data_IF_605678162904
#
_entry.id   IF_605678162904
#
_cell.length_a   1.000
_cell.length_b   1.000
_cell.length_c   1.000
_cell.angle_alpha   90.00
_cell.angle_beta   90.00
_cell.angle_gamma   90.00
#
_symmetry.space_group_name_H-M   'P 1'
#
loop_
_entity.id
_entity.type
_entity.pdbx_description
1 polymer ?
#
# COMPACT_ATOMS: atom_id res chain seq x y z
N UNK A 1 4.83 -8.79 16.76
CA UNK A 1 4.88 -8.13 15.12
C UNK A 1 5.09 -8.40 14.09
N UNK A 2 4.50 -7.97 12.91
CA UNK A 2 4.76 -8.62 11.86
C UNK A 2 5.61 -7.65 10.27
N UNK A 3 6.41 -6.57 10.74
CA UNK A 3 7.01 -5.77 10.24
C UNK A 3 7.88 -4.91 10.99
N UNK A 4 9.19 -5.07 10.33
CA UNK A 4 10.30 -3.84 10.67
C UNK A 4 10.94 -3.00 9.75
N UNK A 5 11.03 -1.60 10.25
CA UNK A 5 11.30 -0.55 9.62
C UNK A 5 12.77 0.15 10.20
N UNK A 6 14.04 -0.80 9.20
CA UNK A 6 15.28 -0.65 9.54
C UNK A 6 15.36 0.84 10.25
N UNK A 7 15.41 1.99 9.32
CA UNK A 7 15.96 3.04 9.66
C UNK A 7 15.44 3.62 11.37
N UNK A 8 13.79 3.16 11.71
CA UNK A 8 13.02 3.87 12.50
C UNK A 8 13.21 2.65 13.92
N UNK A 9 13.81 1.58 13.77
CA UNK A 9 14.13 0.04 14.73
C UNK A 9 15.30 0.72 15.76
N UNK A 10 15.17 0.16 17.01
CA UNK A 10 16.30 0.43 17.79
C UNK A 10 17.17 -1.12 17.03
N UNK A 11 18.87 -1.29 17.84
CA UNK A 11 19.11 -2.26 17.67
C UNK A 11 18.84 -3.50 17.94
N UNK A 12 18.35 -3.46 19.71
CA UNK A 12 17.97 -4.61 20.14
C UNK A 12 16.56 -5.66 19.21
N UNK A 13 15.63 -4.32 18.46
CA UNK A 13 14.69 -4.18 17.75
C UNK A 13 14.73 -5.43 16.55
N UNK A 14 16.23 -5.05 15.91
CA UNK A 14 16.84 -5.42 14.17
C UNK A 14 17.27 -6.93 15.18
N UNK A 15 18.16 -7.10 15.85
CA UNK A 15 18.36 -8.06 16.76
C UNK A 15 17.72 -9.47 16.79
N UNK A 16 16.22 -8.91 17.53
CA UNK A 16 15.73 -9.83 17.69
C UNK A 16 14.54 -10.30 16.24
N UNK A 17 14.24 -9.23 15.32
CA UNK A 17 14.28 -10.07 13.79
C UNK A 17 14.89 -10.57 12.98
N UNK A 18 16.23 -10.60 13.23
CA UNK A 18 16.95 -11.07 12.50
C UNK A 18 16.68 -12.90 13.27
N UNK A 19 16.71 -12.92 14.44
CA UNK A 19 17.07 -14.30 14.48
C UNK A 19 15.36 -14.90 14.19
N UNK A 20 14.18 -14.01 14.13
CA UNK A 20 13.12 -14.64 13.77
C UNK A 20 13.26 -14.76 11.96
N UNK A 21 13.99 -14.12 11.64
CA UNK A 21 13.89 -14.44 10.13
C UNK A 21 15.05 -15.61 9.86
N UNK A 22 16.15 -15.70 10.67
CA UNK A 22 16.96 -17.16 10.55
C UNK A 22 16.30 -18.40 10.89
N UNK A 23 14.87 -18.11 12.08
CA UNK A 23 14.33 -19.53 12.11
C UNK A 23 13.33 -19.69 11.21
N UNK A 24 12.73 -18.74 10.30
CA UNK A 24 12.02 -19.19 9.17
C UNK A 24 12.15 -18.02 7.98
N UNK A 25 13.26 -18.09 7.36
CA UNK A 25 13.43 -17.32 5.99
C UNK A 25 12.70 -17.22 4.87
N UNK A 26 11.67 -18.43 4.57
CA UNK A 26 10.89 -18.18 3.73
C UNK A 26 9.54 -17.71 4.15
N UNK A 27 9.42 -17.53 5.03
CA UNK A 27 8.72 -16.46 5.84
C UNK A 27 8.37 -15.06 5.79
N UNK A 28 9.51 -14.19 5.35
CA UNK A 28 9.72 -12.77 5.44
C UNK A 28 10.01 -12.21 4.02
N UNK A 29 10.02 -11.30 3.33
CA UNK A 29 10.17 -10.05 2.48
C UNK A 29 10.85 -9.14 2.87
N UNK A 30 11.89 -8.54 2.06
CA UNK A 30 12.74 -7.39 2.58
C UNK A 30 12.73 -6.54 1.01
N UNK A 31 11.74 -5.07 1.48
CA UNK A 31 11.66 -4.29 0.35
C UNK A 31 12.88 -2.42 0.58
N UNK A 32 13.58 -2.05 -0.19
CA UNK A 32 14.13 -0.61 0.65
C UNK A 32 12.91 0.16 1.00
N UNK A 33 13.30 0.57 1.80
CA UNK A 33 12.23 1.65 2.59
C UNK A 33 12.40 3.13 1.71
N UNK A 34 10.77 3.05 1.52
CA UNK A 34 10.69 4.05 0.49
C UNK A 34 10.26 5.51 1.25
N UNK A 35 9.73 6.32 0.47
CA UNK A 35 9.92 7.76 1.09
C UNK A 35 8.04 7.66 0.28
N UNK A 36 6.96 7.19 1.74
CA UNK A 36 5.58 7.45 1.09
C UNK A 36 4.99 8.97 0.94
N UNK A 37 4.26 9.26 0.33
CA UNK A 37 3.68 10.71 0.01
C UNK A 37 3.09 11.05 1.22
N UNK A 38 2.65 12.28 1.74
CA UNK A 38 1.92 12.40 2.60
C UNK A 38 1.01 13.27 2.30
N UNK A 39 -0.55 13.26 3.06
CA UNK A 39 -1.64 14.27 3.04
C UNK A 39 -1.56 14.70 4.07
N UNK A 40 -2.33 16.42 3.79
CA UNK A 40 -2.82 16.63 4.96
C UNK A 40 -3.90 16.00 5.84
N UNK A 41 -3.32 15.94 7.02
CA UNK A 41 -4.12 15.75 7.84
C UNK A 41 -4.80 16.50 9.44
N UNK A 42 -6.03 16.44 9.65
CA UNK A 42 -6.30 16.76 10.81
C UNK A 42 -5.91 15.94 12.31
N UNK A 43 -5.10 16.66 13.13
CA UNK A 43 -4.26 16.02 14.01
C UNK A 43 -4.55 17.20 15.61
N UNK A 44 -4.33 16.69 16.42
CA UNK A 44 -4.74 17.38 17.66
C UNK A 44 -3.66 18.96 17.94
N UNK A 45 -2.85 19.32 17.11
CA UNK A 45 -1.93 20.08 16.90
C UNK A 45 -2.16 20.97 16.12
N UNK A 46 -3.42 20.62 15.00
CA UNK A 46 -4.13 21.43 13.54
C UNK A 46 -3.71 20.01 12.87
N UNK A 47 -3.50 21.13 11.14
CA UNK A 47 -3.15 20.33 10.21
C UNK A 47 -1.77 19.53 9.91
N UNK A 48 -1.33 18.72 9.94
CA UNK A 48 0.24 18.16 10.05
C UNK A 48 0.52 16.80 8.44
N UNK A 49 0.98 17.53 8.26
CA UNK A 49 1.38 15.65 7.14
C UNK A 49 1.03 14.32 7.66
N UNK A 50 0.51 13.40 6.89
CA UNK A 50 0.69 12.11 7.43
C UNK A 50 0.91 10.90 5.93
N UNK A 51 1.55 9.77 6.42
CA UNK A 51 1.92 8.98 5.36
C UNK A 51 0.37 8.59 4.94
N UNK A 52 0.33 8.50 3.94
CA UNK A 52 -0.83 7.35 2.82
C UNK A 52 -0.33 6.66 2.46
N UNK A 53 -1.37 5.47 2.22
CA UNK A 53 -1.48 4.56 1.03
C UNK A 53 -2.69 4.24 0.42
N UNK A 54 -2.74 4.51 -1.22
CA UNK A 54 -3.49 4.30 -2.00
C UNK A 54 -3.83 2.64 -2.51
N UNK A 55 -5.12 2.23 -2.39
CA UNK A 55 -5.82 0.67 -2.55
C UNK A 55 -6.77 0.71 -3.59
N UNK A 56 -6.48 0.96 -4.90
CA UNK A 56 -7.74 1.19 -5.75
C UNK A 56 -8.04 -0.37 -5.88
N UNK A 57 -9.21 -0.46 -6.68
CA UNK A 57 -10.27 -1.98 -7.02
C UNK A 57 -10.44 -2.17 -8.74
N UNK A 58 -9.66 -3.08 -8.66
CA UNK A 58 -9.79 -3.84 -10.25
C UNK A 58 -10.61 -4.56 -10.05
N UNK A 59 -11.80 -4.44 -11.03
CA UNK A 59 -12.76 -5.31 -11.04
C UNK A 59 -12.30 -6.37 -12.31
N UNK A 60 -12.71 -7.74 -12.17
CA UNK A 60 -12.17 -8.47 -13.36
C UNK A 60 -13.62 -9.44 -13.86
N UNK A 61 -14.20 -9.34 -14.95
CA UNK A 61 -15.07 -10.21 -15.53
C UNK A 61 -15.05 -10.49 -16.88
N UNK A 62 -16.17 -10.28 -17.97
CA UNK A 62 -15.72 -10.43 -19.02
C UNK A 62 -14.71 -8.69 -19.91
N UNK A 63 -14.66 -8.11 -18.93
CA UNK A 63 -13.65 -7.13 -19.26
C UNK A 63 -12.79 -6.28 -17.84
N UNK A 64 -12.04 -6.12 -17.91
CA UNK A 64 -10.94 -5.44 -16.75
C UNK A 64 -11.31 -4.27 -16.39
N UNK A 65 -11.60 -3.77 -15.47
CA UNK A 65 -12.10 -2.08 -15.47
C UNK A 65 -11.53 -1.44 -14.42
N UNK A 66 -11.35 -0.54 -13.78
CA UNK A 66 -10.80 0.41 -11.94
C UNK A 66 -11.49 1.12 -11.94
N UNK A 67 -12.58 1.04 -10.80
CA UNK A 67 -13.46 2.12 -10.43
C UNK A 67 -12.52 3.21 -10.13
N UNK A 68 -12.87 4.33 -10.46
CA UNK A 68 -12.42 5.80 -10.10
C UNK A 68 -12.98 6.14 -8.69
N UNK A 69 -11.79 5.70 -7.92
CA UNK A 69 -11.71 5.78 -6.35
C UNK A 69 -11.16 4.76 -6.11
N UNK A 70 -11.27 4.43 -4.45
CA UNK A 70 -10.04 3.56 -3.77
C UNK A 70 -10.16 3.77 -2.21
N UNK A 71 -10.07 2.83 -1.58
CA UNK A 71 -9.02 3.13 -0.13
C UNK A 71 -8.41 3.97 -0.02
N UNK A 72 -8.21 5.09 0.90
CA UNK A 72 -7.05 5.48 1.16
C UNK A 72 -6.95 5.47 2.49
N UNK A 73 -5.86 4.68 2.72
CA UNK A 73 -5.32 5.08 4.65
C UNK A 73 -4.32 5.57 4.42
N UNK A 74 -4.38 6.32 5.81
CA UNK A 74 -3.82 6.95 6.83
C UNK A 74 -3.02 6.82 7.68
N UNK A 75 -1.57 7.08 8.15
CA UNK A 75 -0.98 6.70 9.25
C UNK A 75 -1.30 8.00 10.42
N UNK A 76 -1.83 7.65 11.45
CA UNK A 76 -2.01 9.01 12.21
C UNK A 76 -0.70 9.28 13.09
N UNK A 77 -0.40 8.08 13.69
CA UNK A 77 1.14 8.23 14.28
C UNK A 77 2.32 9.21 13.51
N UNK A 78 2.68 10.09 14.05
CA UNK A 78 3.93 11.21 13.42
C UNK A 78 4.92 10.40 12.61
N UNK A 79 5.67 10.83 11.96
CA UNK A 79 6.42 9.65 11.89
C UNK A 79 6.41 8.08 11.11
N UNK A 80 4.79 7.50 11.31
CA UNK A 80 4.60 5.97 11.10
C UNK A 80 4.43 5.66 9.39
N UNK A 81 5.03 4.96 8.87
CA UNK A 81 4.85 4.22 7.92
C UNK A 81 3.83 3.27 7.53
N UNK A 82 3.11 3.17 9.11
CA UNK A 82 2.41 1.86 9.62
C UNK A 82 0.54 2.69 9.21
N UNK A 83 0.59 2.16 8.08
CA UNK A 83 -1.20 2.69 7.72
C UNK A 83 -2.47 1.37 7.89
N UNK A 84 -2.42 0.45 9.05
CA UNK A 84 -2.37 -0.99 9.03
C UNK A 84 -3.23 -0.62 10.26
N UNK A 85 -4.97 -0.44 9.84
CA UNK A 85 -5.73 -0.04 11.06
C UNK A 85 -6.11 -0.71 12.56
N UNK A 86 -5.47 -1.90 12.48
CA UNK A 86 -5.08 -2.42 14.23
C UNK A 86 -4.59 -1.80 14.54
N UNK A 87 -3.73 -0.50 13.61
CA UNK A 87 -2.61 -0.05 14.65
C UNK A 87 -2.15 1.90 14.60
N UNK A 88 -4.02 2.14 14.57
CA UNK A 88 -4.02 3.25 14.57
C UNK A 88 -4.07 4.19 12.99
N UNK A 89 -4.38 3.14 12.55
CA UNK A 89 -4.51 3.39 10.61
C UNK A 89 -6.11 4.11 10.56
N UNK A 90 -6.07 5.82 10.12
CA UNK A 90 -7.54 6.01 9.39
C UNK A 90 -7.39 5.44 7.84
N UNK A 91 -8.62 6.06 7.57
CA UNK A 91 -8.96 6.21 6.29
C UNK A 91 -9.28 7.28 6.28
N UNK A 92 -9.36 7.76 4.46
CA UNK A 92 -9.69 9.12 3.98
C UNK A 92 -10.54 8.76 2.96
N UNK A 93 -11.72 9.54 2.65
CA UNK A 93 -11.99 9.58 0.84
C UNK A 93 -11.21 9.97 -0.46
N UNK A 94 -11.49 8.82 -1.19
CA UNK A 94 -10.64 9.25 -2.14
C UNK A 94 -11.26 9.95 -3.56
N UNK A 95 -10.97 10.95 -3.85
CA UNK A 95 -11.81 12.03 -4.99
C UNK A 95 -10.85 11.73 -5.97
N UNK A 96 -11.19 11.10 -7.25
CA UNK A 96 -10.99 11.19 -8.59
C UNK A 96 -11.28 12.13 -9.18
N UNK A 97 -10.68 13.06 -10.00
CA UNK A 97 -11.29 14.27 -10.60
C UNK A 97 -11.70 13.88 -12.03
N UNK A 98 -12.39 14.55 -12.42
CA UNK A 98 -12.70 13.79 -14.00
C UNK A 98 -12.72 15.44 -14.76
N UNK A 99 -12.07 15.37 -15.37
CA UNK A 99 -11.45 16.53 -16.69
C UNK A 99 -12.73 16.82 -17.68
N UNK A 100 -12.55 18.31 -17.72
CA UNK A 100 -13.86 18.82 -18.10
C UNK A 100 -14.18 18.19 -19.93
N UNK A 101 -13.20 17.38 -20.27
CA UNK A 101 -13.74 16.92 -21.65
C UNK A 101 -13.99 15.26 -21.54
N UNK A 102 -15.20 15.34 -22.03
CA UNK A 102 -16.18 14.51 -22.09
C UNK A 102 -15.88 13.06 -22.60
N UNK A 103 -14.82 12.28 -22.04
CA UNK A 103 -14.25 11.35 -22.88
C UNK A 103 -14.74 9.71 -22.63
N UNK A 104 -15.61 9.22 -23.52
CA UNK A 104 -15.82 7.89 -23.00
C UNK A 104 -14.84 7.11 -23.53
N UNK A 105 -14.08 7.26 -22.08
CA UNK A 105 -12.85 6.02 -22.38
C UNK A 105 -13.14 5.22 -20.64
N UNK A 106 -13.80 3.96 -21.05
CA UNK A 106 -13.75 2.83 -20.29
C UNK A 106 -12.09 2.16 -20.33
N UNK A 107 -11.54 2.79 -19.63
CA UNK A 107 -10.15 2.03 -19.22
C UNK A 107 -10.44 0.70 -19.06
N UNK A 108 -10.58 -0.37 -20.14
CA UNK A 108 -10.10 -1.49 -20.30
C UNK A 108 -9.08 -1.70 -20.17
N UNK A 109 -8.57 -2.36 -18.91
CA UNK A 109 -7.34 -2.94 -18.64
C UNK A 109 -6.91 -4.77 -19.92
N UNK A 110 -6.68 -4.88 -20.64
CA UNK A 110 -6.59 -5.96 -21.52
C UNK A 110 -5.84 -6.93 -20.24
N UNK A 111 -7.18 -8.32 -20.91
CA UNK A 111 -6.78 -9.39 -20.26
C UNK A 111 -5.77 -9.69 -21.12
N UNK A 112 -4.16 -10.39 -19.77
CA UNK A 112 -3.51 -11.05 -20.03
C UNK A 112 -3.86 -11.77 -21.40
N UNK A 113 -2.65 -12.39 -22.37
CA UNK A 113 -2.95 -13.31 -23.22
C UNK A 113 -3.23 -14.51 -22.67
N UNK A 114 -4.74 -15.20 -23.47
CA UNK A 114 -4.79 -16.71 -22.88
C UNK A 114 -4.03 -17.56 -23.67
N UNK A 115 -2.60 -18.00 -22.69
CA UNK A 115 -2.73 -19.61 -23.24
C UNK A 115 -1.06 -19.16 -24.02
N UNK A 116 0.26 -19.37 -23.43
CA UNK A 116 1.44 -20.35 -23.42
C UNK A 116 1.71 -20.85 -22.01
N UNK A 117 2.46 -22.23 -22.60
CA UNK A 117 2.12 -23.57 -21.85
C UNK A 117 3.07 -23.47 -20.74
N UNK A 118 2.51 -24.22 -19.39
CA UNK A 118 3.24 -24.70 -18.10
C UNK A 118 4.26 -24.76 -19.01
N UNK A 119 5.52 -24.67 -18.16
CA UNK A 119 6.75 -25.03 -17.53
C UNK A 119 7.35 -24.78 -16.47
N UNK A 120 6.83 -25.32 -15.45
CA UNK A 120 7.62 -25.38 -14.20
C UNK A 120 9.08 -25.33 -14.03
N UNK A 121 9.64 -24.81 -13.56
CA UNK A 121 11.13 -25.15 -13.42
C UNK A 121 11.13 -23.96 -12.09
N UNK A 122 11.99 -25.01 -11.38
CA UNK A 122 12.19 -24.90 -9.59
C UNK A 122 12.86 -23.46 -9.25
#
# INVERSE_FOLDING_TARGET
YGMLVGPAATRQECADYAERIKANPGGFIAQPTLSLSTCPTFVGSGIAPRHVDFRPFVLSGDRVRIVPGGLTRVALTEGSLVVNSSQGGGTKDTWVLESSEAQTDRVDVAAPPNGTNMEQQC
#
